data_IF_456714057874
#
_entry.id   IF_456714057874
#
_cell.length_a   1.000
_cell.length_b   1.000
_cell.length_c   1.000
_cell.angle_alpha   90.00
_cell.angle_beta   90.00
_cell.angle_gamma   90.00
#
_symmetry.space_group_name_H-M   'P 1'
#
loop_
_entity.id
_entity.type
_entity.pdbx_description
1 polymer ?
#
# COMPACT_ATOMS: atom_id res chain seq x y z
N UNK A 1 19.50 13.84 23.77
CA UNK A 1 18.15 12.74 24.36
C UNK A 1 17.39 12.17 22.89
N UNK A 2 17.92 11.39 21.83
CA UNK A 2 17.35 10.93 20.98
C UNK A 2 15.68 10.29 21.18
N UNK A 3 14.73 10.88 21.35
CA UNK A 3 13.86 10.15 21.45
C UNK A 3 13.18 9.23 20.23
N UNK A 4 13.65 7.69 20.61
CA UNK A 4 13.42 6.36 19.76
C UNK A 4 12.12 6.52 19.51
N UNK A 5 11.81 7.28 18.45
CA UNK A 5 10.48 7.42 17.58
C UNK A 5 9.93 5.26 17.42
N UNK A 6 9.40 5.13 18.25
CA UNK A 6 8.71 3.87 18.31
C UNK A 6 8.52 3.06 16.98
N UNK A 7 8.94 2.97 15.39
CA UNK A 7 8.47 2.30 14.87
C UNK A 7 7.57 1.30 14.96
N UNK A 8 6.59 1.37 15.11
CA UNK A 8 5.62 0.49 14.99
C UNK A 8 4.97 0.81 13.37
N UNK A 9 5.15 -0.08 13.09
CA UNK A 9 4.95 -0.47 11.43
C UNK A 9 3.15 -0.59 11.70
N UNK A 10 2.62 0.07 10.84
CA UNK A 10 1.39 0.50 10.74
C UNK A 10 0.80 -0.41 9.47
N UNK A 11 1.01 -1.85 10.23
CA UNK A 11 0.26 -2.90 8.83
C UNK A 11 -1.28 -2.56 9.08
N UNK A 12 -1.53 -2.57 8.02
CA UNK A 12 -3.20 -2.14 7.15
C UNK A 12 -4.11 -2.99 8.06
N UNK A 13 -4.07 -4.58 8.24
CA UNK A 13 -5.10 -5.19 9.33
C UNK A 13 -4.21 -6.04 10.56
N UNK A 14 -4.60 -5.50 11.48
CA UNK A 14 -4.07 -6.12 12.63
C UNK A 14 -4.62 -7.57 12.65
N UNK A 15 -3.54 -8.87 13.11
CA UNK A 15 -3.32 -10.60 13.24
C UNK A 15 -4.94 -10.57 13.38
N UNK A 16 -5.68 -10.27 14.26
CA UNK A 16 -6.92 -10.64 14.69
C UNK A 16 -8.16 -10.41 13.80
N UNK A 17 -8.06 -9.35 12.71
CA UNK A 17 -8.88 -8.93 11.25
C UNK A 17 -8.18 -9.72 10.57
N UNK A 18 -7.05 -10.13 10.10
CA UNK A 18 -6.30 -10.96 9.35
C UNK A 18 -6.94 -12.76 9.53
N UNK A 19 -7.18 -13.02 10.76
CA UNK A 19 -7.69 -14.53 11.08
C UNK A 19 -9.51 -13.84 10.94
N UNK A 20 -9.96 -13.04 10.77
CA UNK A 20 -11.34 -13.34 11.02
C UNK A 20 -11.65 -13.12 8.87
N UNK A 21 -10.81 -12.88 8.21
CA UNK A 21 -10.68 -12.50 6.88
C UNK A 21 -10.14 -13.91 5.78
N UNK A 22 -9.09 -14.48 6.57
CA UNK A 22 -8.30 -15.49 6.00
C UNK A 22 -8.24 -16.72 6.03
N UNK A 23 -9.29 -17.07 7.29
CA UNK A 23 -9.64 -18.47 7.32
C UNK A 23 -11.18 -18.73 6.77
N UNK A 24 -12.01 -17.95 6.86
CA UNK A 24 -13.40 -18.13 6.04
C UNK A 24 -12.87 -18.07 4.25
N UNK A 25 -11.93 -16.96 4.16
CA UNK A 25 -11.87 -16.99 2.80
C UNK A 25 -11.01 -18.46 1.91
N UNK A 26 -9.97 -18.69 3.17
CA UNK A 26 -9.41 -19.85 2.49
C UNK A 26 -10.15 -21.04 2.51
N UNK A 27 -11.42 -21.19 3.29
CA UNK A 27 -12.06 -22.10 3.95
C UNK A 27 -12.91 -22.43 2.43
N UNK A 28 -13.59 -21.25 1.42
CA UNK A 28 -14.51 -21.21 0.47
C UNK A 28 -13.24 -21.53 -0.57
N UNK A 29 -11.78 -21.17 -0.75
CA UNK A 29 -11.32 -21.18 -1.79
C UNK A 29 -10.61 -22.74 -2.04
N UNK A 30 -10.45 -23.58 -0.62
CA UNK A 30 -10.27 -24.94 -1.00
C UNK A 30 -11.46 -25.80 -1.52
N UNK A 31 -12.76 -25.36 -1.12
CA UNK A 31 -13.90 -26.39 -1.63
C UNK A 31 -13.73 -25.81 -3.26
N UNK A 32 -14.11 -24.15 -3.29
CA UNK A 32 -14.17 -23.92 -4.65
C UNK A 32 -12.80 -24.62 -5.77
N UNK A 33 -11.33 -24.52 -5.47
CA UNK A 33 -10.55 -25.10 -6.33
C UNK A 33 -10.47 -26.23 -6.64
N UNK A 34 -10.98 -27.37 -5.24
CA UNK A 34 -11.05 -28.14 -5.26
C UNK A 34 -11.58 -29.14 -6.24
N UNK A 35 -13.21 -28.42 -6.41
CA UNK A 35 -14.03 -28.67 -7.24
C UNK A 35 -14.18 -28.11 -8.83
N UNK A 36 -12.99 -27.06 -9.02
CA UNK A 36 -12.76 -26.69 -10.10
C UNK A 36 -11.40 -27.10 -10.96
N UNK A 37 -10.69 -28.33 -9.71
CA UNK A 37 -9.61 -29.37 -10.69
C UNK A 37 -10.15 -30.16 -10.91
N UNK A 38 -11.29 -31.04 -10.34
CA UNK A 38 -11.89 -31.94 -11.13
C UNK A 38 -13.08 -32.23 -10.48
N UNK A 39 -13.82 -31.61 -10.66
CA UNK A 39 -15.73 -31.57 -11.11
C UNK A 39 -16.40 -32.64 -10.95
N UNK A 40 -15.68 -33.66 -11.48
CA UNK A 40 -16.54 -35.25 -11.91
C UNK A 40 -15.53 -36.17 -10.88
N UNK A 41 -15.11 -35.85 -9.79
CA UNK A 41 -14.66 -36.75 -8.57
C UNK A 41 -15.51 -37.22 -8.41
N UNK A 42 -15.59 -38.22 -7.65
CA UNK A 42 -16.23 -39.51 -6.57
C UNK A 42 -17.12 -38.32 -5.72
N UNK A 43 -16.28 -37.74 -5.33
CA UNK A 43 -16.52 -37.26 -4.27
C UNK A 43 -17.60 -36.08 -4.51
N UNK A 44 -17.71 -35.41 -5.57
CA UNK A 44 -18.21 -34.37 -5.99
C UNK A 44 -19.68 -35.09 -6.27
N UNK A 45 -19.84 -36.00 -6.64
CA UNK A 45 -20.98 -36.44 -7.46
C UNK A 45 -21.56 -37.59 -6.78
N UNK A 46 -20.70 -37.65 -5.42
CA UNK A 46 -21.88 -38.27 -4.11
C UNK A 46 -22.03 -37.37 -3.62
N UNK A 47 -21.91 -36.15 -3.33
CA UNK A 47 -21.59 -35.02 -2.63
C UNK A 47 -23.15 -34.82 -1.51
N UNK A 48 -23.85 -34.80 -2.92
CA UNK A 48 -25.40 -34.75 -2.15
C UNK A 48 -25.90 -35.45 -1.89
N UNK A 49 -25.82 -36.68 -1.75
CA UNK A 49 -26.33 -37.86 -1.29
C UNK A 49 -25.08 -38.64 -0.29
N UNK A 50 -24.72 -37.82 0.50
CA UNK A 50 -23.82 -37.93 1.91
C UNK A 50 -24.77 -37.57 2.70
N UNK A 51 -24.33 -38.52 4.33
CA UNK A 51 -24.83 -38.25 5.49
C UNK A 51 -24.16 -37.09 5.82
N UNK A 52 -25.03 -35.94 6.31
CA UNK A 52 -25.27 -34.79 7.13
C UNK A 52 -23.91 -35.14 7.77
N UNK A 53 -23.87 -35.69 9.01
CA UNK A 53 -22.65 -35.99 10.48
C UNK A 53 -21.29 -35.93 9.61
N UNK A 54 -20.94 -37.13 8.29
CA UNK A 54 -20.46 -37.01 7.73
C UNK A 54 -19.59 -35.67 7.06
N UNK A 55 -20.56 -34.61 6.28
CA UNK A 55 -20.44 -33.39 5.60
C UNK A 55 -20.00 -32.25 7.04
N UNK A 56 -20.49 -32.26 7.77
CA UNK A 56 -20.23 -31.65 9.07
C UNK A 56 -18.57 -31.83 9.77
N UNK A 57 -18.42 -33.20 9.97
CA UNK A 57 -17.15 -33.61 10.11
C UNK A 57 -16.43 -33.27 9.06
N UNK A 58 -17.11 -33.35 7.83
CA UNK A 58 -15.88 -33.03 6.89
C UNK A 58 -15.33 -31.46 6.74
N UNK A 59 -16.31 -30.50 6.86
CA UNK A 59 -16.36 -28.82 6.81
C UNK A 59 -15.51 -28.63 8.36
N UNK A 60 -16.12 -29.28 9.27
CA UNK A 60 -15.43 -29.37 10.95
C UNK A 60 -13.78 -29.67 10.38
N UNK A 61 -13.51 -30.37 9.81
CA UNK A 61 -11.76 -30.51 9.76
C UNK A 61 -11.06 -29.89 8.76
N UNK A 62 -11.51 -29.57 7.54
CA UNK A 62 -11.26 -28.68 6.78
C UNK A 62 -11.01 -27.14 7.17
N UNK A 63 -12.15 -26.86 8.23
CA UNK A 63 -11.89 -25.49 8.90
C UNK A 63 -11.16 -25.82 9.51
N UNK A 64 -10.76 -27.02 10.64
CA UNK A 64 -9.40 -26.69 10.73
C UNK A 64 -8.03 -26.75 10.38
N UNK A 65 -8.33 -27.36 9.30
CA UNK A 65 -6.77 -27.43 8.19
C UNK A 65 -6.54 -26.03 7.68
N UNK A 66 -7.63 -24.98 7.37
CA UNK A 66 -7.52 -24.17 6.75
C UNK A 66 -7.39 -22.93 7.93
N UNK A 67 -7.56 -22.91 9.42
CA UNK A 67 -7.67 -22.48 10.45
C UNK A 67 -5.75 -22.44 10.57
N UNK A 68 -4.78 -23.55 10.72
CA UNK A 68 -3.70 -24.12 10.64
C UNK A 68 -2.72 -23.13 9.96
N UNK A 69 -3.39 -23.57 8.26
CA UNK A 69 -2.88 -22.78 7.45
C UNK A 69 -2.73 -21.21 7.86
N UNK A 70 -3.73 -21.00 8.07
CA UNK A 70 -3.74 -19.42 7.53
C UNK A 70 -3.12 -19.09 9.35
N UNK A 71 -3.07 -19.78 10.33
CA UNK A 71 -1.90 -19.29 11.59
C UNK A 71 -1.20 -19.18 11.63
N UNK A 72 -0.13 -20.63 11.00
CA UNK A 72 1.22 -20.70 10.53
C UNK A 72 1.56 -19.50 9.64
N UNK A 73 0.98 -19.20 8.60
CA UNK A 73 1.28 -17.97 7.93
C UNK A 73 1.61 -16.40 8.21
N UNK A 74 0.68 -16.46 9.23
CA UNK A 74 0.38 -15.17 9.97
C UNK A 74 1.54 -15.36 10.96
N UNK A 75 1.45 -16.02 11.28
CA UNK A 75 3.45 -16.28 12.21
C UNK A 75 4.50 -16.24 11.58
N UNK A 76 4.37 -16.99 10.74
CA UNK A 76 5.76 -16.85 9.74
C UNK A 76 6.30 -15.21 9.20
N UNK A 77 4.60 -14.84 8.63
CA UNK A 77 5.29 -13.42 8.26
C UNK A 77 5.36 -12.65 9.77
N UNK A 78 4.75 -12.39 10.46
CA UNK A 78 5.05 -11.80 11.86
C UNK A 78 6.74 -11.97 12.51
N UNK A 79 6.82 -13.28 12.32
CA UNK A 79 8.36 -13.36 13.01
C UNK A 79 9.53 -12.75 11.88
N UNK A 80 9.24 -12.99 10.82
CA UNK A 80 9.90 -12.99 9.36
C UNK A 80 9.89 -11.28 9.60
N UNK A 81 9.07 -10.34 9.83
CA UNK A 81 8.72 -9.02 9.85
C UNK A 81 10.01 -8.62 11.28
N UNK A 82 10.13 -9.45 11.84
CA UNK A 82 11.29 -9.17 13.05
C UNK A 82 12.69 -9.29 12.28
N UNK A 83 12.78 -10.62 11.94
CA UNK A 83 14.13 -10.49 11.74
C UNK A 83 14.44 -10.80 10.43
N UNK A 84 13.75 -10.56 9.07
CA UNK A 84 14.50 -9.90 7.98
C UNK A 84 13.06 -8.68 7.42
N UNK A 85 13.47 -7.52 8.33
CA UNK A 85 12.32 -6.60 7.38
C UNK A 85 12.34 -6.83 5.95
N UNK A 86 11.25 -6.10 5.47
CA UNK A 86 11.12 -5.71 3.80
C UNK A 86 11.65 -4.70 3.14
N UNK A 87 12.54 -3.69 4.40
CA UNK A 87 12.81 -2.48 3.57
C UNK A 87 14.55 -2.80 3.47
N UNK A 88 14.40 -4.04 3.42
CA UNK A 88 16.31 -4.18 3.77
C UNK A 88 16.92 -4.45 2.51
N UNK A 89 16.08 -6.31 1.65
CA UNK A 89 16.18 -7.39 1.01
C UNK A 89 14.55 -7.58 0.79
N UNK A 90 13.37 -6.74 0.05
CA UNK A 90 12.21 -7.61 -0.08
C UNK A 90 12.71 -8.86 -0.64
N UNK A 91 12.80 -9.01 -1.79
CA UNK A 91 13.07 -10.21 -2.86
C UNK A 91 13.67 -11.17 -2.50
N UNK A 92 14.66 -11.45 -1.04
CA UNK A 92 15.05 -12.17 -0.29
C UNK A 92 13.80 -12.39 0.52
N UNK A 93 13.16 -11.79 1.41
CA UNK A 93 12.06 -11.95 2.25
C UNK A 93 11.31 -12.59 1.37
N UNK A 94 10.83 -11.94 0.71
CA UNK A 94 9.81 -12.80 -0.14
C UNK A 94 9.91 -14.43 -0.80
N UNK A 95 10.92 -14.84 -0.92
CA UNK A 95 11.57 -16.36 -0.84
C UNK A 95 11.96 -16.98 -0.31
N UNK A 96 12.22 -16.60 0.99
CA UNK A 96 12.29 -17.04 2.37
C UNK A 96 10.67 -17.25 3.09
N UNK A 97 9.71 -16.32 3.03
CA UNK A 97 8.38 -16.25 3.43
C UNK A 97 7.96 -17.36 2.73
N UNK A 98 7.83 -18.03 1.46
CA UNK A 98 7.34 -18.73 1.03
C UNK A 98 7.78 -20.18 0.91
N UNK A 99 8.87 -20.15 1.13
CA UNK A 99 9.80 -21.38 1.66
C UNK A 99 9.30 -22.06 2.82
N UNK A 100 9.43 -21.09 4.25
CA UNK A 100 8.58 -21.59 4.94
C UNK A 100 7.03 -21.76 5.23
N UNK A 101 6.43 -21.65 4.30
CA UNK A 101 4.88 -21.34 3.90
C UNK A 101 4.83 -22.30 3.29
N UNK A 102 5.76 -23.16 2.06
CA UNK A 102 5.34 -24.50 1.72
C UNK A 102 5.89 -25.16 2.84
N UNK A 103 7.14 -25.54 3.63
CA UNK A 103 7.19 -26.31 4.67
C UNK A 103 5.91 -26.80 5.54
N UNK A 104 5.94 -25.28 6.26
CA UNK A 104 4.31 -25.58 6.65
C UNK A 104 3.54 -26.18 6.65
N UNK A 105 3.10 -25.97 5.06
CA UNK A 105 1.52 -26.91 4.84
C UNK A 105 2.17 -28.09 4.27
N UNK A 106 3.21 -28.32 4.02
CA UNK A 106 3.76 -29.66 3.91
C UNK A 106 3.61 -30.15 5.40
N UNK A 107 3.98 -29.99 6.07
CA UNK A 107 4.04 -30.52 7.54
C UNK A 107 2.59 -30.42 8.24
N UNK A 108 1.71 -29.97 8.03
CA UNK A 108 -0.15 -29.50 8.67
C UNK A 108 -0.71 -31.00 7.67
N UNK A 109 -0.17 -31.20 6.53
CA UNK A 109 -0.33 -32.21 5.60
C UNK A 109 -0.49 -33.62 6.32
N UNK A 110 1.05 -33.52 6.46
CA UNK A 110 1.19 -34.96 7.08
C UNK A 110 0.74 -34.71 8.37
N UNK A 111 0.59 -33.73 9.22
CA UNK A 111 -0.27 -34.00 10.77
C UNK A 111 -1.72 -34.77 10.53
N UNK A 112 -2.43 -33.86 9.49
CA UNK A 112 -3.92 -33.88 9.13
C UNK A 112 -3.88 -35.72 8.80
N UNK A 113 -2.82 -36.14 7.42
CA UNK A 113 -2.81 -37.59 7.03
C UNK A 113 -2.71 -38.51 8.27
N UNK A 114 -1.68 -38.55 8.88
CA UNK A 114 -1.32 -39.04 10.14
C UNK A 114 -2.97 -39.36 11.12
N UNK A 115 -3.37 -38.10 11.85
CA UNK A 115 -4.92 -37.93 12.12
C UNK A 115 -5.71 -38.92 11.22
N UNK A 116 -5.78 -38.78 9.86
CA UNK A 116 -7.06 -39.52 9.78
C UNK A 116 -6.66 -41.36 9.77
N UNK A 117 -5.61 -41.43 9.50
CA UNK A 117 -4.68 -43.10 9.60
C UNK A 117 -4.94 -43.53 11.06
N UNK A 118 -5.09 -42.41 12.58
CA UNK A 118 -4.95 -42.83 13.66
C UNK A 118 -6.59 -43.20 13.92
N UNK A 119 -7.51 -42.86 13.45
CA UNK A 119 -9.40 -42.23 13.77
C UNK A 119 -9.48 -43.80 12.77
N UNK A 120 -9.44 -43.86 11.57
CA UNK A 120 -10.54 -45.02 10.61
C UNK A 120 -9.78 -46.41 11.13
N UNK A 121 -8.43 -46.44 11.71
CA UNK A 121 -7.64 -47.77 11.73
C UNK A 121 -7.58 -48.21 10.71
N UNK A 122 -6.97 -47.66 9.80
CA UNK A 122 -6.90 -48.21 8.38
C UNK A 122 -5.62 -48.34 8.38
N UNK A 123 -5.18 -49.92 7.50
CA UNK A 123 -4.16 -50.64 7.04
C UNK A 123 -3.24 -49.94 6.14
N UNK A 124 -2.27 -50.05 6.70
CA UNK A 124 -1.24 -49.41 6.15
C UNK A 124 -0.73 -49.81 4.49
N UNK A 125 -2.00 -49.90 3.93
CA UNK A 125 -1.63 -50.69 2.63
C UNK A 125 -0.60 -49.83 1.42
N UNK A 126 -0.14 -50.30 0.43
CA UNK A 126 0.10 -49.41 -0.55
C UNK A 126 -0.80 -48.31 -0.96
N UNK A 127 -0.83 -47.17 -0.85
CA UNK A 127 -1.75 -45.71 -1.69
C UNK A 127 -2.07 -46.23 -2.71
N UNK A 128 -3.75 -46.40 -3.44
CA UNK A 128 -3.58 -46.07 -5.25
C UNK A 128 -3.41 -45.37 -5.84
N UNK A 129 -3.71 -45.47 -6.94
CA UNK A 129 -3.37 -44.45 -7.99
C UNK A 129 -3.97 -43.11 -8.11
N UNK A 130 -5.18 -43.75 -7.62
CA UNK A 130 -6.48 -42.51 -6.70
C UNK A 130 -6.04 -42.16 -5.42
N UNK A 131 -5.69 -41.99 -4.54
CA UNK A 131 -5.16 -41.67 -3.38
C UNK A 131 -3.87 -41.25 -3.46
N UNK A 132 -3.20 -41.70 -4.42
CA UNK A 132 -1.95 -40.63 -5.13
C UNK A 132 -2.45 -39.33 -5.26
N UNK A 133 -3.30 -39.41 -6.80
CA UNK A 133 -4.05 -38.43 -7.48
C UNK A 133 -5.34 -37.20 -6.37
N UNK A 134 -5.61 -37.83 -5.21
CA UNK A 134 -5.92 -37.06 -4.41
C UNK A 134 -5.03 -36.57 -3.35
N UNK A 135 -4.11 -36.67 -3.14
CA UNK A 135 -3.15 -36.37 -1.97
C UNK A 135 -2.45 -35.37 -3.00
N UNK A 136 -2.16 -34.95 -4.47
CA UNK A 136 -1.53 -34.40 -5.25
C UNK A 136 -2.46 -33.15 -5.24
N UNK A 137 -3.67 -33.30 -5.65
CA UNK A 137 -4.94 -32.32 -5.69
C UNK A 137 -4.69 -31.43 -4.44
N UNK A 138 -4.95 -31.89 -3.39
CA UNK A 138 -5.17 -31.43 -2.11
C UNK A 138 -3.94 -30.72 -1.84
N UNK A 139 -2.69 -30.87 -2.03
CA UNK A 139 -1.57 -30.36 -1.77
C UNK A 139 -1.36 -29.24 -2.83
N UNK A 140 -1.62 -29.42 -3.78
CA UNK A 140 -2.48 -28.23 -4.72
C UNK A 140 -2.89 -27.10 -4.59
N UNK A 141 -3.45 -27.76 -3.94
CA UNK A 141 -5.21 -26.72 -3.57
C UNK A 141 -4.63 -26.15 -1.48
N UNK A 142 -4.04 -26.70 -1.63
CA UNK A 142 -3.28 -26.00 -0.11
C UNK A 142 -2.40 -25.07 -0.11
N UNK A 143 -1.84 -25.44 -1.10
CA UNK A 143 -0.51 -24.15 -1.15
C UNK A 143 -0.70 -23.14 -2.00
N UNK A 144 -1.90 -23.43 -3.29
CA UNK A 144 -2.78 -22.18 -3.69
C UNK A 144 -3.11 -21.46 -2.62
N UNK A 145 -3.58 -21.84 -2.19
CA UNK A 145 -4.02 -21.14 -0.62
C UNK A 145 -3.16 -20.26 0.12
N UNK A 146 -2.21 -20.69 0.33
CA UNK A 146 -0.75 -20.45 1.03
C UNK A 146 -0.62 -18.90 0.39
N UNK A 147 -0.11 -19.34 -1.07
CA UNK A 147 0.11 -18.30 -1.98
C UNK A 147 -0.48 -17.26 -1.99
N UNK A 148 -2.08 -17.60 -1.68
CA UNK A 148 -2.66 -16.22 -1.69
C UNK A 148 -2.87 -15.37 -0.75
N UNK A 149 -2.66 -15.84 0.46
CA UNK A 149 -2.41 -15.25 1.87
C UNK A 149 -0.95 -14.46 1.87
N UNK A 150 0.47 -14.95 1.41
CA UNK A 150 1.43 -14.52 1.18
C UNK A 150 1.36 -13.08 0.30
N UNK A 151 0.76 -13.08 -1.13
CA UNK A 151 0.38 -12.31 -1.64
C UNK A 151 -0.67 -11.18 -1.27
N UNK A 152 -1.58 -11.20 -0.32
CA UNK A 152 -2.09 -10.52 0.34
C UNK A 152 -1.28 -9.53 1.32
N UNK A 153 -0.73 -10.76 2.04
CA UNK A 153 0.15 -9.96 3.15
C UNK A 153 1.24 -8.82 2.37
N UNK A 154 1.87 -9.15 1.40
CA UNK A 154 3.08 -8.91 0.62
C UNK A 154 2.62 -7.65 0.00
N UNK A 155 1.52 -7.34 -0.96
CA UNK A 155 0.60 -6.59 -1.49
C UNK A 155 0.36 -5.12 -0.47
N UNK A 156 -0.13 -5.44 0.79
CA UNK A 156 -0.71 -4.41 1.61
C UNK A 156 0.71 -3.88 2.25
N UNK A 157 1.66 -4.42 2.33
CA UNK A 157 3.24 -3.68 2.65
C UNK A 157 3.84 -2.97 1.64
N UNK A 158 3.53 -3.99 0.12
CA UNK A 158 4.08 -2.93 -0.84
C UNK A 158 3.55 -1.29 -1.13
N UNK A 159 2.40 -1.60 -1.08
CA UNK A 159 1.38 -0.09 -1.11
C UNK A 159 1.68 0.78 0.14
N UNK A 160 1.56 0.03 1.50
CA UNK A 160 1.68 0.83 2.22
C UNK A 160 3.04 1.61 1.62
N UNK A 161 4.35 0.91 1.87
CA UNK A 161 5.93 1.49 1.42
C UNK A 161 5.72 2.44 0.25
N UNK A 162 5.27 2.10 -0.47
CA UNK A 162 5.04 2.84 -1.81
C UNK A 162 4.42 4.59 -1.07
N UNK A 163 3.57 4.22 -0.50
CA UNK A 163 2.89 5.47 0.09
C UNK A 163 3.55 6.69 1.23
N UNK A 164 4.43 6.00 1.56
CA UNK A 164 5.40 6.44 2.69
C UNK A 164 6.71 6.83 1.95
N UNK A 165 7.21 6.46 1.31
CA UNK A 165 8.48 6.81 0.50
C UNK A 165 8.02 7.55 -0.68
N UNK A 166 6.95 7.78 -0.67
CA UNK A 166 6.52 9.09 -1.77
C UNK A 166 6.34 10.68 -0.96
N UNK A 167 6.15 10.13 0.60
CA UNK A 167 5.88 11.43 1.21
C UNK A 167 7.17 11.76 1.85
N UNK A 168 7.92 10.81 1.91
CA UNK A 168 9.95 10.82 2.96
C UNK A 168 9.92 11.64 1.90
N UNK A 169 10.28 11.26 0.35
CA UNK A 169 10.44 12.17 -0.53
C UNK A 169 10.13 13.44 -0.68
N UNK A 170 8.88 13.84 -0.43
CA UNK A 170 8.13 14.85 -0.46
C UNK A 170 8.64 15.84 1.03
N UNK A 171 8.36 15.22 1.69
CA UNK A 171 9.27 15.91 3.23
C UNK A 171 10.63 16.14 3.06
N UNK A 172 12.19 15.16 2.67
CA UNK A 172 13.13 15.54 2.23
C UNK A 172 13.40 16.89 1.34
N UNK A 173 12.27 17.22 0.28
CA UNK A 173 12.29 17.95 -0.71
C UNK A 173 11.68 19.25 -0.41
N UNK A 174 10.31 19.07 0.72
CA UNK A 174 10.13 20.15 1.58
C UNK A 174 11.16 20.87 2.52
N UNK A 175 11.89 20.29 3.07
CA UNK A 175 12.64 20.68 3.73
C UNK A 175 13.85 21.20 3.66
N UNK A 176 14.50 20.55 2.52
CA UNK A 176 15.24 21.30 1.33
C UNK A 176 14.49 22.48 0.88
N UNK A 177 13.80 22.40 0.63
CA UNK A 177 13.24 23.88 0.45
C UNK A 177 12.89 25.14 1.41
N UNK A 178 12.78 24.38 2.43
CA UNK A 178 12.79 24.85 3.34
C UNK A 178 14.46 25.71 4.14
N UNK A 179 14.87 24.62 3.87
CA UNK A 179 16.57 25.13 4.17
C UNK A 179 17.10 26.29 3.00
N UNK A 180 16.73 25.94 2.05
CA UNK A 180 17.00 27.08 0.41
C UNK A 180 16.14 28.52 1.18
N UNK A 181 14.82 28.81 1.86
CA UNK A 181 14.21 29.61 1.97
C UNK A 181 15.19 30.17 3.34
N UNK A 182 15.74 29.46 4.31
CA UNK A 182 16.27 30.39 5.36
C UNK A 182 17.57 30.35 4.95
N UNK A 183 18.67 29.80 4.01
CA UNK A 183 19.41 30.32 3.23
C UNK A 183 19.30 31.46 2.30
N UNK A 184 18.09 31.98 2.27
CA UNK A 184 17.57 32.90 1.54
C UNK A 184 17.75 34.30 2.36
N UNK A 185 18.01 34.55 3.38
CA UNK A 185 17.85 35.46 4.37
C UNK A 185 19.23 36.56 3.81
N UNK A 186 19.92 36.02 2.56
CA UNK A 186 20.93 36.62 1.83
C UNK A 186 20.35 36.91 0.05
N UNK A 187 19.77 36.75 -0.10
CA UNK A 187 18.86 36.33 -2.16
C UNK A 187 17.80 37.21 -2.29
N UNK A 188 17.34 37.93 -0.98
CA UNK A 188 15.96 38.88 -2.11
C UNK A 188 14.51 38.07 -2.13
N UNK A 189 14.28 37.21 -1.54
CA UNK A 189 13.13 36.49 -1.72
C UNK A 189 12.46 36.49 -0.28
N UNK A 190 11.39 37.07 0.15
CA UNK A 190 10.21 37.14 1.15
C UNK A 190 8.97 35.96 1.13
N UNK A 191 8.93 35.15 1.94
CA UNK A 191 7.57 34.45 1.85
C UNK A 191 6.78 35.10 3.39
N UNK A 192 5.44 34.61 3.04
CA UNK A 192 4.28 35.17 3.86
C UNK A 192 3.25 34.41 3.88
N UNK A 193 3.12 33.51 5.10
CA UNK A 193 2.72 32.33 5.07
C UNK A 193 1.45 32.98 6.12
N UNK A 194 0.01 32.12 5.29
CA UNK A 194 -1.20 32.55 6.81
C UNK A 194 -2.32 31.61 6.37
N UNK A 195 -1.78 30.51 6.68
CA UNK A 195 -2.58 29.05 6.09
C UNK A 195 -3.36 28.68 7.42
N UNK A 196 -4.85 28.90 7.59
CA UNK A 196 -5.79 28.45 8.77
C UNK A 196 -5.57 26.92 8.65
N UNK A 197 -5.73 27.01 10.85
CA UNK A 197 -5.03 25.68 10.65
C UNK A 197 -6.38 24.41 10.69
N UNK A 198 -7.19 25.09 10.38
CA UNK A 198 -8.34 24.12 9.29
C UNK A 198 -7.76 23.23 8.39
N UNK A 199 -7.48 23.78 7.18
CA UNK A 199 -6.86 23.93 5.99
C UNK A 199 -6.16 22.70 6.02
N UNK A 200 -5.07 22.73 6.98
CA UNK A 200 -4.12 21.80 7.51
C UNK A 200 -4.55 20.80 7.13
N UNK A 201 -5.62 20.35 7.54
CA UNK A 201 -6.19 18.95 7.91
C UNK A 201 -6.71 18.44 6.65
N UNK A 202 -6.42 19.43 5.33
CA UNK A 202 -6.67 18.90 3.94
C UNK A 202 -6.08 18.97 3.37
N UNK A 203 -6.33 17.50 2.07
CA UNK A 203 -4.99 17.02 1.25
C UNK A 203 -4.79 17.86 0.15
N UNK A 204 -3.43 18.16 -0.12
CA UNK A 204 -2.95 18.90 -1.22
C UNK A 204 -2.17 17.81 -1.88
N UNK A 205 -2.20 17.56 -3.03
CA UNK A 205 -1.27 16.60 -3.61
C UNK A 205 0.17 16.89 -3.56
N UNK A 206 1.23 15.98 -3.44
CA UNK A 206 2.22 16.01 -3.53
C UNK A 206 3.04 16.82 -3.98
N UNK A 207 3.84 17.43 -3.74
CA UNK A 207 4.88 18.53 -4.40
C UNK A 207 3.98 19.95 -5.30
N UNK A 208 3.03 19.73 -5.01
CA UNK A 208 2.36 21.13 -5.69
C UNK A 208 2.77 22.67 -4.83
N UNK A 209 2.83 22.48 -4.02
CA UNK A 209 3.03 23.81 -3.47
C UNK A 209 4.99 24.10 -3.58
N UNK A 210 5.54 22.76 -3.72
CA UNK A 210 6.82 22.97 -4.26
C UNK A 210 7.07 23.53 -5.40
N UNK A 211 6.51 22.78 -6.56
CA UNK A 211 6.34 23.09 -8.11
C UNK A 211 6.26 24.53 -8.00
N UNK A 212 4.90 25.06 -7.42
CA UNK A 212 4.79 26.16 -7.67
C UNK A 212 5.65 27.68 -7.12
N UNK A 213 6.26 27.10 -5.95
CA UNK A 213 7.58 27.69 -5.46
C UNK A 213 8.74 28.05 -6.29
N UNK A 214 9.13 26.71 -6.76
CA UNK A 214 9.93 26.49 -7.60
C UNK A 214 9.84 27.15 -8.90
N UNK A 215 8.76 27.42 -9.90
CA UNK A 215 7.89 28.23 -10.68
C UNK A 215 8.41 29.73 -10.30
N UNK A 216 7.72 30.60 -9.30
CA UNK A 216 7.94 31.63 -9.01
C UNK A 216 9.54 31.91 -8.67
N UNK A 217 10.13 31.38 -8.44
CA UNK A 217 11.79 31.44 -8.24
C UNK A 217 12.78 31.36 -9.50
N UNK A 218 12.20 30.82 -10.20
CA UNK A 218 12.89 30.65 -11.65
C UNK A 218 12.64 31.53 -13.01
N UNK A 219 11.14 32.12 -12.31
CA UNK A 219 10.88 33.06 -13.63
C UNK A 219 11.04 34.55 -13.12
N UNK A 220 11.44 34.16 -11.67
CA UNK A 220 11.67 36.21 -11.44
C UNK A 220 12.99 36.32 -10.78
N UNK A 221 13.11 37.50 -10.89
CA UNK A 221 14.54 37.66 -10.13
C UNK A 221 14.28 38.22 -8.15
N UNK A 222 15.26 37.93 -7.81
CA UNK A 222 15.34 38.05 -6.34
C UNK A 222 16.50 38.94 -6.13
N UNK A 223 16.20 40.36 -6.43
CA UNK A 223 17.37 41.07 -6.18
C UNK A 223 17.00 41.82 -4.66
N UNK A 224 17.87 41.90 -3.95
CA UNK A 224 18.15 42.70 -2.46
C UNK A 224 17.01 43.75 -2.32
N UNK A 225 17.53 45.00 -3.70
CA UNK A 225 16.28 45.96 -3.73
C UNK A 225 15.32 46.04 -3.90
N UNK A 226 14.62 44.50 -4.85
CA UNK A 226 13.19 44.63 -4.98
C UNK A 226 13.23 43.05 -5.33
N UNK A 227 12.86 42.59 -3.67
CA UNK A 227 12.39 41.23 -3.51
C UNK A 227 11.42 40.95 -3.82
N UNK A 228 11.34 39.03 -4.87
CA UNK A 228 10.51 38.37 -4.42
C UNK A 228 9.54 38.12 -3.50
N UNK A 229 8.36 38.59 -3.52
CA UNK A 229 7.42 38.20 -2.20
C UNK A 229 6.47 37.02 -2.94
N UNK A 230 6.51 36.19 -1.91
CA UNK A 230 5.54 34.92 -2.16
C UNK A 230 4.81 34.42 -1.02
N UNK A 231 3.46 34.78 -1.38
CA UNK A 231 2.45 34.32 -0.49
C UNK A 231 1.63 33.26 -0.41
N UNK A 232 1.55 32.71 0.72
CA UNK A 232 1.09 31.79 0.65
C UNK A 232 -0.48 31.61 1.51
N UNK A 233 -1.84 31.33 1.55
CA UNK A 233 -2.77 31.93 2.11
C UNK A 233 -4.03 31.34 1.94
N UNK A 234 -4.76 31.31 2.80
CA UNK A 234 -6.11 30.73 2.75
C UNK A 234 -7.17 31.46 2.45
N UNK A 235 -8.27 31.73 1.60
CA UNK A 235 -9.12 32.59 1.39
C UNK A 235 -10.98 31.98 2.15
N UNK A 236 -10.46 30.49 1.64
CA UNK A 236 -12.14 29.41 2.61
C UNK A 236 -11.79 28.21 3.23
N UNK A 237 -12.02 27.62 4.08
CA UNK A 237 -11.52 26.72 4.37
C UNK A 237 -10.77 25.56 3.67
N UNK A 238 -11.29 25.01 2.10
CA UNK A 238 -11.03 24.34 1.12
C UNK A 238 -10.23 25.30 0.16
N UNK A 239 -9.72 26.30 0.06
CA UNK A 239 -8.95 27.05 -1.15
C UNK A 239 -7.59 27.88 -0.34
N UNK A 240 -6.51 27.03 -0.99
CA UNK A 240 -4.70 27.58 -0.86
C UNK A 240 -4.88 28.48 -2.17
N UNK A 241 -4.34 29.59 -1.84
CA UNK A 241 -3.63 30.42 -2.87
C UNK A 241 -1.97 30.85 -2.56
N UNK A 242 -1.48 30.35 -3.86
CA UNK A 242 -0.08 30.82 -4.15
C UNK A 242 -0.13 31.79 -4.95
N UNK A 243 0.79 32.83 -4.58
CA UNK A 243 0.59 34.62 -5.11
C UNK A 243 2.42 35.12 -5.45
N UNK A 244 2.50 35.18 -5.89
CA UNK A 244 4.16 35.62 -6.52
C UNK A 244 4.45 37.05 -7.14
N UNK A 245 5.48 38.36 -6.20
CA UNK A 245 5.00 39.48 -7.15
C UNK A 245 5.60 38.79 -8.31
N UNK A 246 5.64 39.79 -9.32
CA UNK A 246 6.31 39.79 -10.70
C UNK A 246 7.26 40.92 -10.60
N UNK A 247 8.81 40.24 -10.83
CA UNK A 247 9.96 40.80 -10.82
C UNK A 247 10.64 40.34 -12.06
N UNK A 248 9.90 40.15 -13.45
CA UNK A 248 10.42 38.76 -14.10
C UNK A 248 11.52 39.12 -14.46
N UNK A 249 12.53 38.33 -14.89
CA UNK A 249 14.05 38.33 -15.17
C UNK A 249 13.97 38.63 -16.58
N UNK A 250 14.43 39.94 -17.35
CA UNK A 250 14.52 39.95 -18.52
C UNK A 250 15.56 39.12 -19.45
N UNK A 251 15.21 38.69 -20.70
CA UNK A 251 15.68 37.83 -21.61
C UNK A 251 15.70 36.10 -21.27
N UNK A 252 14.43 35.92 -20.69
CA UNK A 252 13.95 34.14 -20.52
C UNK A 252 13.00 34.50 -21.84
N UNK A 253 13.76 33.42 -23.04
CA UNK A 253 12.72 33.05 -24.19
C UNK A 253 11.34 32.61 -23.54
N UNK A 254 9.86 33.02 -24.42
CA UNK A 254 8.83 32.56 -24.03
C UNK A 254 8.67 31.33 -23.85
N UNK A 255 9.73 30.43 -24.67
CA UNK A 255 9.14 29.20 -24.83
C UNK A 255 9.49 28.23 -23.32
N UNK A 256 9.71 28.78 -22.37
CA UNK A 256 10.06 28.22 -21.14
C UNK A 256 9.26 27.71 -19.73
N UNK A 257 7.84 27.74 -20.27
CA UNK A 257 6.78 27.42 -19.72
C UNK A 257 6.67 26.22 -20.17
N UNK A 258 7.24 25.34 -19.59
CA UNK A 258 7.54 24.79 -18.12
C UNK A 258 6.93 23.77 -16.95
N UNK A 259 7.53 22.49 -17.45
CA UNK A 259 7.16 20.88 -17.06
C UNK A 259 6.23 21.02 -15.77
N UNK A 260 6.55 21.85 -14.96
CA UNK A 260 5.74 22.35 -13.78
C UNK A 260 4.37 22.67 -13.94
N UNK A 261 3.98 23.17 -14.83
CA UNK A 261 2.41 23.50 -14.56
C UNK A 261 1.46 22.40 -15.64
N UNK A 262 2.10 21.73 -16.31
CA UNK A 262 1.30 20.41 -16.57
C UNK A 262 1.63 19.43 -16.00
N UNK A 263 2.63 19.59 -15.41
CA UNK A 263 2.34 18.06 -14.20
C UNK A 263 1.42 18.48 -13.01
N UNK A 264 1.42 19.59 -12.78
CA UNK A 264 0.43 20.29 -11.31
C UNK A 264 -1.31 19.62 -12.23
N UNK A 265 -1.23 20.04 -13.27
CA UNK A 265 -2.35 19.89 -13.83
C UNK A 265 -3.29 18.74 -14.21
N UNK A 266 -1.98 17.84 -14.59
CA UNK A 266 -2.30 16.47 -14.34
C UNK A 266 -2.05 15.50 -13.58
N UNK A 267 -1.89 15.96 -12.35
CA UNK A 267 -1.91 15.54 -10.84
C UNK A 267 -3.89 15.86 -10.25
N UNK A 268 -3.72 16.95 -10.73
CA UNK A 268 -5.05 17.45 -10.15
C UNK A 268 -6.28 16.27 -11.20
N UNK A 269 -6.13 16.27 -12.19
CA UNK A 269 -7.02 15.00 -13.48
C UNK A 269 -7.13 14.15 -12.57
N UNK A 270 -5.36 13.28 -12.64
CA UNK A 270 -5.56 11.94 -11.50
C UNK A 270 -6.17 11.53 -10.48
N UNK A 271 -6.30 12.87 -9.55
CA UNK A 271 -7.23 12.84 -8.84
C UNK A 271 -8.69 13.23 -8.67
N UNK A 272 -9.08 12.97 -9.77
CA UNK A 272 -10.36 13.53 -10.08
C UNK A 272 -10.88 14.69 -9.51
N UNK A 273 -9.39 15.88 -9.11
CA UNK A 273 -9.70 17.42 -8.36
C UNK A 273 -9.99 18.31 -9.22
N UNK A 274 -10.41 19.40 -8.72
CA UNK A 274 -10.33 20.30 -9.70
C UNK A 274 -9.20 20.61 -9.80
N UNK A 275 -9.45 21.37 -11.05
CA UNK A 275 -7.86 21.82 -12.16
C UNK A 275 -7.89 22.98 -11.22
N UNK A 276 -6.17 23.51 -11.33
CA UNK A 276 -5.95 24.73 -10.47
C UNK A 276 -6.25 26.17 -11.56
N UNK A 277 -6.39 26.98 -10.97
CA UNK A 277 -7.03 28.32 -11.45
C UNK A 277 -6.01 29.33 -11.60
N UNK A 278 -5.07 29.55 -13.08
CA UNK A 278 -4.11 30.72 -13.02
C UNK A 278 -4.64 32.06 -13.17
N UNK A 279 -4.30 32.83 -12.48
CA UNK A 279 -4.51 34.17 -12.23
C UNK A 279 -3.38 35.31 -12.80
N UNK A 280 -3.03 35.84 -13.55
CA UNK A 280 -2.03 36.28 -13.94
C UNK A 280 -2.43 38.02 -14.31
N UNK A 281 -1.79 39.03 -13.50
CA UNK A 281 -2.01 40.43 -13.80
C UNK A 281 -0.89 41.13 -14.23
N UNK A 282 -0.32 42.52 -14.23
CA UNK A 282 0.74 43.24 -14.60
C UNK A 282 1.70 43.23 -13.42
N UNK A 283 1.86 42.83 -12.04
CA UNK A 283 2.52 42.60 -10.95
C UNK A 283 2.21 41.56 -10.36
N UNK A 284 1.29 40.52 -10.59
CA UNK A 284 1.02 39.29 -9.67
C UNK A 284 0.92 38.53 -10.53
N UNK A 285 1.22 37.17 -10.01
CA UNK A 285 1.14 35.79 -10.94
C UNK A 285 0.50 35.09 -9.39
N UNK A 286 -0.99 34.41 -9.61
CA UNK A 286 -1.53 33.55 -8.51
C UNK A 286 -2.05 32.00 -9.33
N UNK A 287 -1.75 31.19 -8.22
CA UNK A 287 -2.47 29.89 -8.17
C UNK A 287 -3.20 29.62 -7.29
N UNK A 288 -4.93 29.54 -7.60
CA UNK A 288 -5.84 29.18 -6.89
C UNK A 288 -5.89 27.60 -6.98
N UNK A 289 -5.80 26.76 -5.58
CA UNK A 289 -5.98 25.24 -5.86
C UNK A 289 -7.18 24.97 -5.04
N UNK A 290 -7.70 24.19 -4.91
CA UNK A 290 -8.57 23.41 -4.31
C UNK A 290 -7.88 22.34 -3.62
N UNK A 291 -8.14 22.88 -2.23
CA UNK A 291 -7.82 21.68 -1.36
C UNK A 291 -9.15 19.93 -1.06
N UNK A 292 -8.53 19.24 -0.97
CA UNK A 292 -9.66 17.83 -1.14
C UNK A 292 -9.24 17.47 0.62
N UNK A 293 -10.33 16.66 0.81
CA UNK A 293 -10.65 15.74 1.83
C UNK A 293 -9.81 14.91 1.98
N UNK A 294 -9.17 14.52 2.85
CA UNK A 294 -8.36 12.95 2.45
C UNK A 294 -9.28 11.80 2.81
N UNK A 295 -10.33 11.42 1.79
CA UNK A 295 -11.04 9.81 2.14
C UNK A 295 -11.00 9.97 0.15
N UNK A 296 -10.64 8.38 -0.11
CA UNK A 296 -10.96 7.82 -0.75
C UNK A 296 -10.14 6.51 -1.43
#
# INVERSE_FOLDING_TARGET
MALLVNKTENTFLSNKVKRMVFVPFAFVLFYLVSFLLDPYAKFWQEYSQRNFWNLLAEWCTSLVFCFLVSEASIFIHAKLNHSLPWTDRPLKRLVVEALFNMLAVMFIIFLNIVFIICIEKEDLSAPSAEDIKNLMQWGVVSMMISFMIIAINTGSYLVSNWKNSEMKVTEHKLREAELRQASVDGSGIIFDIDVAPQSKALYLPPLTLQLLIENAIKHNSTHKNNPLTIKIYTKEAQILVVENSLALIENQNLRSFGIGLPNIMSRFELLKGRAPEIIKTSTTYKVVVHLMDYEQ
#
